data_IF_283339708832
#
_entry.id   IF_283339708832
#
_cell.length_a   1.000
_cell.length_b   1.000
_cell.length_c   1.000
_cell.angle_alpha   90.00
_cell.angle_beta   90.00
_cell.angle_gamma   90.00
#
_symmetry.space_group_name_H-M   'P 1'
#
loop_
_entity.id
_entity.type
_entity.pdbx_description
1 polymer ?
#
# COMPACT_ATOMS: atom_id res chain seq x y z
N UNK A 1 23.57 19.25 10.95
CA UNK A 1 23.33 18.14 9.80
C UNK A 1 21.80 17.22 9.80
N UNK A 2 20.98 17.77 9.59
CA UNK A 2 20.17 16.76 10.03
C UNK A 2 20.19 15.84 9.17
N UNK A 3 20.72 14.04 10.16
CA UNK A 3 20.68 12.95 10.04
C UNK A 3 19.36 12.86 9.14
N UNK A 4 18.73 12.31 7.84
CA UNK A 4 17.81 11.74 7.67
C UNK A 4 17.66 10.47 8.18
N UNK A 5 17.01 10.23 9.05
CA UNK A 5 16.60 8.91 9.81
C UNK A 5 15.16 8.61 8.70
N UNK A 6 15.91 7.41 8.06
CA UNK A 6 15.09 7.04 6.42
C UNK A 6 14.27 5.96 7.91
N UNK A 7 13.02 6.53 7.99
CA UNK A 7 11.83 5.44 8.84
C UNK A 7 12.52 4.13 8.62
N UNK A 8 12.52 2.98 9.36
CA UNK A 8 12.26 1.80 9.02
C UNK A 8 10.67 1.91 8.58
N UNK A 9 10.83 1.44 7.37
CA UNK A 9 8.93 1.03 6.46
C UNK A 9 8.22 0.73 7.76
N UNK A 10 7.60 1.33 8.16
CA UNK A 10 6.60 0.44 8.91
C UNK A 10 5.87 -0.66 8.49
N UNK A 11 5.75 -1.68 9.09
CA UNK A 11 4.87 -2.75 8.75
C UNK A 11 3.47 -2.86 9.24
N UNK A 12 2.93 -3.02 7.60
CA UNK A 12 1.80 -3.34 7.10
C UNK A 12 0.85 -3.82 8.31
N UNK A 13 1.41 -4.66 8.87
CA UNK A 13 0.33 -5.77 9.72
C UNK A 13 0.64 -5.48 11.04
N UNK A 14 1.62 -5.04 11.82
CA UNK A 14 1.91 -4.75 12.85
C UNK A 14 1.05 -2.96 13.04
N UNK A 15 1.63 -1.83 12.23
CA UNK A 15 1.17 -0.60 12.41
C UNK A 15 0.83 -0.09 10.63
N UNK A 16 -0.60 -0.14 11.01
CA UNK A 16 -1.54 -0.41 9.45
C UNK A 16 -1.35 1.65 9.55
N UNK A 17 -1.70 2.18 10.62
CA UNK A 17 -2.09 3.33 10.66
C UNK A 17 -0.32 4.70 10.40
N UNK A 18 0.83 3.75 10.86
CA UNK A 18 2.23 4.43 10.96
C UNK A 18 2.07 4.33 9.28
N UNK A 19 2.31 2.82 8.61
CA UNK A 19 2.31 2.97 7.27
C UNK A 19 1.67 3.73 6.25
N UNK A 20 0.20 3.81 6.53
CA UNK A 20 -0.64 4.95 5.95
C UNK A 20 -0.09 6.21 6.29
N UNK A 21 0.17 6.46 6.87
CA UNK A 21 0.96 8.07 7.02
C UNK A 21 2.47 7.78 6.54
N UNK A 22 3.05 7.28 6.69
CA UNK A 22 4.56 7.34 6.23
C UNK A 22 4.00 7.38 4.02
N UNK A 23 3.43 6.77 3.76
CA UNK A 23 3.00 7.09 2.12
C UNK A 23 2.65 7.92 1.82
N UNK A 24 1.55 8.71 2.35
CA UNK A 24 0.87 9.91 2.86
C UNK A 24 2.04 10.56 2.53
N UNK A 25 2.65 11.22 1.53
CA UNK A 25 3.92 11.92 1.03
C UNK A 25 3.49 13.04 1.24
N UNK A 26 2.22 13.69 0.33
CA UNK A 26 1.75 15.12 0.80
C UNK A 26 0.84 15.06 2.19
N UNK A 27 1.04 14.38 2.89
CA UNK A 27 -0.40 14.77 4.29
C UNK A 27 -1.20 15.49 3.65
N UNK A 28 -1.70 14.69 2.49
CA UNK A 28 -3.35 14.78 2.26
C UNK A 28 -4.36 13.91 2.86
N UNK A 29 -3.92 13.30 3.36
CA UNK A 29 -4.73 12.00 3.84
C UNK A 29 -5.69 11.10 3.11
N UNK A 30 -5.06 11.02 2.32
CA UNK A 30 -5.63 9.99 1.28
C UNK A 30 -4.19 9.97 0.27
N UNK A 31 -4.42 8.18 0.55
CA UNK A 31 -3.13 7.83 -0.52
C UNK A 31 -3.37 7.59 -2.48
N UNK A 32 -3.18 8.84 -2.85
CA UNK A 32 -3.19 8.48 -4.05
C UNK A 32 -2.46 7.22 -5.20
N UNK A 33 -3.06 6.77 -6.32
CA UNK A 33 -2.28 5.78 -7.17
C UNK A 33 -0.93 5.88 -7.18
N UNK A 34 -0.31 7.10 -7.60
CA UNK A 34 0.86 6.91 -8.07
C UNK A 34 2.05 6.79 -6.49
N UNK A 35 1.55 6.97 -5.39
CA UNK A 35 1.96 6.53 -3.53
C UNK A 35 1.59 5.08 -3.47
N UNK A 36 0.53 4.44 -3.67
CA UNK A 36 -0.39 3.38 -3.54
C UNK A 36 1.15 2.30 -4.24
N UNK A 37 1.22 2.65 -5.48
CA UNK A 37 1.95 2.14 -6.41
C UNK A 37 3.53 1.93 -5.74
N UNK A 38 4.05 3.19 -5.28
CA UNK A 38 5.22 2.76 -4.97
C UNK A 38 5.09 2.17 -3.08
N UNK A 39 4.49 2.16 -2.53
CA UNK A 39 4.09 1.91 -1.03
C UNK A 39 4.21 0.49 -1.55
N UNK A 40 3.21 -0.56 -2.66
CA UNK A 40 3.57 -1.79 -2.94
C UNK A 40 4.97 -2.18 -3.42
N UNK A 41 5.68 -1.61 -4.05
CA UNK A 41 6.63 -2.13 -4.54
C UNK A 41 7.78 -2.22 -3.35
N UNK A 42 7.77 -1.37 -2.52
CA UNK A 42 8.81 -1.46 -1.53
C UNK A 42 8.36 -2.28 -0.54
N UNK A 43 7.04 -2.56 0.12
CA UNK A 43 6.16 -3.35 0.72
C UNK A 43 6.27 -4.51 0.55
N UNK A 44 6.30 -5.08 -0.90
CA UNK A 44 6.17 -6.25 -1.28
C UNK A 44 7.33 -6.65 -2.10
N UNK A 45 8.00 -7.69 -1.10
CA UNK A 45 9.50 -8.37 -2.03
C UNK A 45 9.62 -8.32 -3.06
N UNK A 46 8.37 -9.95 -3.75
CA UNK A 46 8.08 -9.64 -5.08
C UNK A 46 7.81 -8.89 -5.93
N UNK A 47 7.77 -7.67 -5.75
CA UNK A 47 7.91 -6.46 -6.70
C UNK A 47 8.68 -5.56 -6.45
N UNK A 48 9.71 -5.93 -6.00
CA UNK A 48 10.97 -5.36 -5.57
C UNK A 48 11.72 -5.44 -7.05
N UNK A 49 12.21 -4.21 -7.45
CA UNK A 49 12.90 -4.25 -8.89
C UNK A 49 12.04 -3.74 -9.76
N UNK A 50 10.89 -3.94 -10.08
CA UNK A 50 9.38 -3.88 -10.71
C UNK A 50 9.32 -2.47 -11.20
N UNK A 51 8.43 -1.65 -12.01
CA UNK A 51 8.18 -0.30 -12.36
C UNK A 51 6.48 -0.39 -12.56
N UNK A 52 6.25 0.98 -12.40
CA UNK A 52 4.37 1.35 -12.50
C UNK A 52 3.74 0.56 -14.05
N UNK A 53 4.99 0.40 -14.77
CA UNK A 53 4.33 0.01 -16.28
C UNK A 53 4.49 -1.89 -15.87
N UNK A 54 5.09 -2.42 -15.40
CA UNK A 54 5.21 -4.08 -15.17
C UNK A 54 4.06 -4.05 -14.50
N UNK A 55 3.82 -3.52 -13.39
CA UNK A 55 2.28 -3.63 -12.24
C UNK A 55 1.31 -3.69 -13.26
N UNK A 56 0.98 -2.72 -14.34
CA UNK A 56 -0.22 -2.26 -15.11
C UNK A 56 -1.47 -3.28 -14.86
N UNK A 57 -1.14 -4.67 -15.47
CA UNK A 57 -1.87 -5.42 -15.69
C UNK A 57 -2.52 -6.22 -14.39
N UNK A 58 -1.90 -6.39 -13.51
CA UNK A 58 -2.33 -7.08 -12.38
C UNK A 58 -2.43 -6.02 -11.04
N UNK A 59 -1.93 -4.51 -11.46
CA UNK A 59 -2.61 -3.51 -10.90
C UNK A 59 -3.53 -2.52 -11.13
N UNK A 60 -4.41 -2.85 -12.42
CA UNK A 60 -5.44 -2.71 -12.70
C UNK A 60 -6.89 -3.14 -12.21
N UNK A 61 -6.33 -4.90 -12.04
CA UNK A 61 -7.52 -5.58 -11.42
C UNK A 61 -7.52 -5.32 -9.79
N UNK A 62 -6.31 -5.16 -9.08
CA UNK A 62 -6.09 -5.12 -8.11
C UNK A 62 -6.63 -3.38 -8.15
N UNK A 63 -6.32 -2.78 -8.37
CA UNK A 63 -6.92 -1.22 -8.38
C UNK A 63 -8.49 -1.36 -8.11
N UNK A 64 -9.28 -1.85 -9.02
CA UNK A 64 -10.96 -2.13 -9.19
C UNK A 64 -11.34 -2.41 -7.83
N UNK A 65 -10.59 -3.74 -7.06
CA UNK A 65 -10.65 -4.12 -5.94
C UNK A 65 -10.65 -2.88 -4.81
N UNK A 66 -9.32 -2.38 -4.98
CA UNK A 66 -8.94 -1.51 -3.59
C UNK A 66 -9.75 -0.01 -3.54
N UNK A 67 -9.84 0.95 -4.87
CA UNK A 67 -10.82 1.88 -5.78
C UNK A 67 -11.95 1.47 -5.77
N UNK A 68 -12.87 1.01 -5.20
CA UNK A 68 -14.31 0.96 -5.73
C UNK A 68 -15.33 2.04 -5.89
N UNK A 69 -14.99 3.43 -5.66
CA UNK A 69 -15.74 4.19 -6.26
C UNK A 69 -15.16 4.66 -7.72
N UNK A 70 -13.67 4.79 -8.12
CA UNK A 70 -13.07 5.39 -9.22
C UNK A 70 -12.66 6.51 -8.64
N UNK A 71 -12.23 6.87 -7.37
CA UNK A 71 -12.11 8.46 -6.90
C UNK A 71 -10.75 8.43 -7.23
N UNK A 72 -9.67 7.65 -6.91
CA UNK A 72 -8.30 7.67 -7.64
C UNK A 72 -7.45 8.00 -6.44
N UNK A 73 -7.96 7.63 -5.02
CA UNK A 73 -7.46 8.29 -4.26
C UNK A 73 -8.04 7.07 -3.04
N UNK A 74 -7.25 7.00 -2.01
CA UNK A 74 -7.89 6.02 -0.75
C UNK A 74 -7.38 6.59 0.35
N UNK A 75 -8.44 6.93 1.20
CA UNK A 75 -8.53 7.52 2.54
C UNK A 75 -8.40 6.59 3.16
N UNK A 76 -7.67 7.44 4.67
CA UNK A 76 -7.59 6.34 5.92
C UNK A 76 -8.84 5.69 6.16
N UNK A 77 -10.12 6.00 6.01
CA UNK A 77 -11.07 5.52 6.60
C UNK A 77 -11.38 4.19 5.63
N UNK A 78 -11.19 4.46 4.10
CA UNK A 78 -11.33 3.34 3.40
C UNK A 78 -10.17 2.15 3.35
N UNK A 79 -9.22 3.14 3.62
CA UNK A 79 -8.14 1.92 4.09
C UNK A 79 -8.23 0.44 5.25
N UNK A 80 -9.01 1.68 6.51
CA UNK A 80 -9.22 0.81 7.76
C UNK A 80 -10.81 0.48 7.49
N UNK A 81 -11.27 0.30 6.91
CA UNK A 81 -13.00 -0.31 6.18
C UNK A 81 -12.75 -1.67 6.02
N UNK A 82 -13.60 -3.08 6.64
CA UNK A 82 -13.84 -4.41 6.38
C UNK A 82 -13.65 -4.28 5.13
N UNK A 83 -12.86 -4.85 4.67
CA UNK A 83 -12.61 -5.54 3.19
C UNK A 83 -11.48 -4.48 2.35
N UNK A 84 -11.92 -3.50 2.75
CA UNK A 84 -10.35 -2.23 1.97
C UNK A 84 -9.29 -2.71 1.68
N UNK A 85 -8.44 -2.00 1.73
CA UNK A 85 -6.86 -1.77 0.92
C UNK A 85 -6.46 -2.51 1.90
N UNK A 86 -6.13 -2.53 2.99
CA UNK A 86 -5.46 -2.71 4.60
C UNK A 86 -5.71 -4.81 4.62
N UNK A 87 -6.89 -5.18 4.62
CA UNK A 87 -7.36 -6.48 4.40
C UNK A 87 -6.89 -7.06 2.64
N UNK A 88 -6.97 -6.44 2.35
CA UNK A 88 -7.04 -6.72 0.78
C UNK A 88 -5.39 -6.77 0.49
N UNK A 89 -4.52 -6.42 0.77
CA UNK A 89 -3.30 -5.96 0.81
C UNK A 89 -2.71 -7.52 2.14
N UNK A 90 -3.44 -7.51 3.22
CA UNK A 90 -2.81 -8.38 4.16
C UNK A 90 -2.99 -10.07 3.44
N UNK A 91 -4.48 -10.24 2.58
CA UNK A 91 -5.07 -11.06 2.22
C UNK A 91 -4.20 -11.75 0.88
N UNK A 92 -3.71 -10.64 -0.34
CA UNK A 92 -3.54 -11.47 -1.49
C UNK A 92 -1.87 -11.47 -1.12
N UNK A 93 -0.93 -10.36 -0.49
CA UNK A 93 0.46 -10.43 -0.60
C UNK A 93 1.06 -10.82 0.68
N UNK A 94 0.33 -10.65 1.92
CA UNK A 94 0.83 -11.33 3.54
C UNK A 94 1.00 -12.48 3.50
N UNK A 95 0.01 -13.28 3.10
CA UNK A 95 -0.09 -14.42 3.24
C UNK A 95 0.54 -15.81 2.90
N UNK A 96 2.12 -15.28 2.86
CA UNK A 96 2.87 -16.04 3.08
C UNK A 96 3.47 -16.50 4.37
N UNK A 97 2.97 -17.27 5.23
CA UNK A 97 3.07 -18.02 6.23
C UNK A 97 2.00 -18.52 6.98
N UNK A 98 1.58 -19.50 6.35
CA UNK A 98 0.80 -20.76 6.51
C UNK A 98 2.21 -21.92 6.33
N UNK A 99 2.69 -22.15 7.25
CA UNK A 99 3.34 -22.84 7.94
C UNK A 99 2.32 -24.09 8.13
N UNK A 100 2.30 -25.61 7.78
CA UNK A 100 2.02 -26.69 7.98
C UNK A 100 0.65 -27.00 7.72
#
# INVERSE_FOLDING_TARGET
MRQRITPQLPDLKDQPAEWFKYWDEDESGSLERPEIVRALIKTIPEFTGRDEGWLGGTFAAIWSIIDPDEDGSITGAEFMMPGGLYETLVANFCRHRIDG
#
